data_IF_144094530013
#
_entry.id   IF_144094530013
#
_cell.length_a   1.000
_cell.length_b   1.000
_cell.length_c   1.000
_cell.angle_alpha   90.00
_cell.angle_beta   90.00
_cell.angle_gamma   90.00
#
_symmetry.space_group_name_H-M   'P 1'
#
loop_
_entity.id
_entity.type
_entity.pdbx_description
1 polymer ?
#
# COMPACT_ATOMS: atom_id res chain seq x y z
N UNK A 1 -17.40 -0.35 -1.25
CA UNK A 1 -16.89 0.03 -0.17
C UNK A 1 -16.48 1.67 0.32
N UNK A 2 -16.60 2.43 1.15
CA UNK A 2 -16.31 3.80 1.40
C UNK A 2 -14.75 4.34 0.96
N UNK A 3 -14.37 5.14 1.10
CA UNK A 3 -13.18 5.69 1.18
C UNK A 3 -12.35 5.39 2.50
N UNK A 4 -13.44 5.77 3.81
CA UNK A 4 -12.89 5.62 4.71
C UNK A 4 -12.31 4.03 4.80
N UNK A 5 -13.03 3.22 4.55
CA UNK A 5 -12.92 1.63 4.77
C UNK A 5 -11.74 1.50 3.70
N UNK A 6 -11.70 2.19 2.84
CA UNK A 6 -10.60 1.56 2.03
C UNK A 6 -9.18 2.26 2.42
N UNK A 7 -9.07 3.06 3.08
CA UNK A 7 -7.90 3.54 4.06
C UNK A 7 -7.61 2.84 5.51
N UNK A 8 -8.76 2.77 6.06
CA UNK A 8 -8.67 1.16 7.23
C UNK A 8 -8.11 0.17 6.45
N UNK A 9 -8.23 -0.36 5.88
CA UNK A 9 -8.02 -1.80 5.12
C UNK A 9 -6.82 -1.75 4.57
N UNK A 10 -6.31 -0.33 3.79
CA UNK A 10 -5.12 -0.10 3.82
C UNK A 10 -3.85 0.27 4.56
N UNK A 11 -4.28 1.14 6.20
CA UNK A 11 -3.58 1.24 6.85
C UNK A 11 -3.66 0.28 7.89
N UNK A 12 -4.79 -1.50 8.03
CA UNK A 12 -4.08 -2.51 8.55
C UNK A 12 -3.23 -3.27 7.78
N UNK A 13 -3.05 -2.96 6.79
CA UNK A 13 -2.31 -3.82 5.21
C UNK A 13 -0.89 -3.34 5.85
N UNK A 14 -0.24 -2.70 5.85
CA UNK A 14 0.39 -1.84 6.34
C UNK A 14 1.08 -1.77 7.12
N UNK A 15 0.33 -1.89 8.39
CA UNK A 15 0.78 -2.40 9.51
C UNK A 15 0.98 -4.13 9.97
N UNK A 16 0.38 -4.43 9.41
CA UNK A 16 0.72 -6.37 9.25
C UNK A 16 2.01 -6.50 9.20
N UNK A 17 2.28 -5.77 7.57
CA UNK A 17 3.33 -6.17 7.03
C UNK A 17 4.65 -5.29 8.29
N UNK A 18 4.63 -3.56 8.33
CA UNK A 18 5.56 -3.84 9.56
C UNK A 18 5.37 -5.08 10.59
N UNK A 19 4.67 -5.38 10.93
CA UNK A 19 5.06 -6.34 12.12
C UNK A 19 5.16 -7.54 11.84
N UNK A 20 5.38 -8.19 10.46
CA UNK A 20 5.99 -8.96 10.05
C UNK A 20 7.58 -8.78 10.10
N UNK A 21 8.23 -7.49 9.30
CA UNK A 21 9.11 -7.24 10.11
C UNK A 21 10.12 -7.16 10.94
N UNK A 22 8.81 -6.75 11.64
CA UNK A 22 9.76 -6.32 13.27
C UNK A 22 10.13 -7.95 13.79
N UNK A 23 8.90 -8.65 13.40
CA UNK A 23 9.06 -10.52 13.78
C UNK A 23 10.37 -11.21 13.23
N UNK A 24 10.72 -10.38 12.50
CA UNK A 24 11.80 -11.36 11.12
C UNK A 24 10.89 -12.90 10.32
N UNK A 25 9.74 -12.43 10.28
CA UNK A 25 8.82 -12.98 9.34
C UNK A 25 9.91 -13.59 7.91
N UNK A 26 9.55 -15.11 7.64
CA UNK A 26 9.89 -14.97 6.03
C UNK A 26 9.56 -14.13 5.08
N UNK A 27 11.11 -13.98 4.54
CA UNK A 27 11.03 -12.94 3.35
C UNK A 27 9.83 -13.14 2.21
N UNK A 28 10.13 -14.06 1.55
CA UNK A 28 8.72 -14.86 0.93
C UNK A 28 7.39 -14.70 1.40
N UNK A 29 7.08 -14.91 2.44
CA UNK A 29 5.81 -14.24 3.40
C UNK A 29 5.46 -12.67 3.42
N UNK A 30 6.63 -12.13 3.72
CA UNK A 30 6.91 -10.53 3.50
C UNK A 30 6.54 -10.09 2.12
N UNK A 31 7.00 -11.05 1.22
CA UNK A 31 6.89 -10.29 -0.24
C UNK A 31 5.67 -10.41 -0.54
N UNK A 32 5.25 -11.69 -0.78
CA UNK A 32 3.70 -12.26 -1.07
C UNK A 32 2.58 -11.03 0.04
N UNK A 33 2.74 -10.58 1.54
CA UNK A 33 2.22 -9.80 1.81
C UNK A 33 2.36 -8.31 1.10
N UNK A 34 3.34 -7.61 1.00
CA UNK A 34 3.63 -6.76 -0.10
C UNK A 34 2.95 -6.83 -1.20
N UNK A 35 2.80 -7.85 -1.91
CA UNK A 35 2.12 -8.07 -3.63
C UNK A 35 0.63 -7.47 -3.39
N UNK A 36 0.37 -8.05 -1.98
CA UNK A 36 -1.54 -8.08 -2.06
C UNK A 36 -1.55 -6.58 -2.32
N UNK A 37 -3.10 -6.64 -3.15
CA UNK A 37 -3.70 -5.36 -2.96
C UNK A 37 -4.32 -4.82 -1.53
N UNK A 38 -3.67 -3.32 -1.26
CA UNK A 38 -4.74 -2.45 -0.57
C UNK A 38 -5.70 -2.03 -0.57
N UNK A 39 -6.66 -1.44 0.36
CA UNK A 39 -7.85 -1.17 0.77
C UNK A 39 -8.28 -0.11 -0.19
N UNK A 40 -7.35 0.81 -1.11
CA UNK A 40 -7.21 1.85 -1.80
C UNK A 40 -7.79 1.10 -3.12
N UNK A 41 -6.02 0.33 -3.49
CA UNK A 41 -6.54 -0.30 -4.81
C UNK A 41 -8.04 -0.60 -4.98
N UNK A 42 -8.08 -1.34 -4.08
CA UNK A 42 -9.71 -2.45 -4.55
C UNK A 42 -10.65 -1.77 -4.58
N UNK A 43 -10.72 -0.51 -3.72
CA UNK A 43 -11.79 1.01 -3.83
C UNK A 43 -11.63 1.65 -5.37
N UNK A 44 -10.59 1.78 -5.98
CA UNK A 44 -10.12 2.18 -7.18
C UNK A 44 -10.89 1.42 -7.93
N UNK A 45 -10.44 0.29 -8.03
CA UNK A 45 -10.50 -1.02 -9.23
C UNK A 45 -12.36 -1.31 -9.11
N UNK A 46 -12.68 -1.40 -7.98
CA UNK A 46 -14.44 -1.37 -8.03
C UNK A 46 -15.14 0.12 -8.80
N UNK A 47 -14.66 1.56 -8.76
CA UNK A 47 -14.70 2.33 -9.19
C UNK A 47 -14.64 2.34 -10.38
N UNK A 48 -13.32 1.82 -11.44
CA UNK A 48 -13.38 1.97 -12.94
C UNK A 48 -14.35 0.52 -12.97
N UNK A 49 -14.53 -0.80 -12.97
CA UNK A 49 -15.52 -1.97 -12.80
C UNK A 49 -16.89 -1.25 -12.88
N UNK A 50 -17.07 -0.46 -11.96
CA UNK A 50 -18.66 0.22 -12.15
C UNK A 50 -18.31 1.46 -13.50
N UNK A 51 -17.17 2.09 -13.93
CA UNK A 51 -17.34 2.68 -14.94
C UNK A 51 -17.34 2.12 -16.03
N UNK A 52 -16.96 0.90 -16.37
CA UNK A 52 -16.67 0.29 -17.55
C UNK A 52 -15.79 0.46 -18.14
N UNK A 53 -14.85 0.93 -17.20
CA UNK A 53 -13.05 1.84 -18.04
C UNK A 53 -12.45 0.57 -17.72
N UNK A 54 -11.67 -0.16 -19.18
CA UNK A 54 -10.57 -1.17 -18.96
C UNK A 54 -9.34 -0.66 -18.95
N UNK A 55 -8.82 0.77 -18.36
CA UNK A 55 -7.24 0.99 -18.13
C UNK A 55 -7.25 0.47 -17.00
N UNK A 56 -5.48 0.43 -16.98
CA UNK A 56 -5.30 -0.10 -15.54
C UNK A 56 -5.77 1.07 -14.48
N UNK A 57 -6.31 0.14 -13.32
CA UNK A 57 -6.31 0.65 -11.96
C UNK A 57 -5.03 2.06 -11.57
N UNK A 58 -5.69 3.17 -11.69
CA UNK A 58 -5.00 4.34 -11.70
C UNK A 58 -5.47 4.93 -10.26
N UNK A 59 -4.98 4.85 -8.87
CA UNK A 59 -5.80 5.33 -7.91
C UNK A 59 -5.03 6.35 -7.17
N UNK A 60 -6.22 7.63 -7.82
CA UNK A 60 -5.43 9.28 -7.23
C UNK A 60 -5.72 9.19 -6.02
N UNK A 61 -6.14 8.53 -4.97
CA UNK A 61 -6.10 9.27 -3.56
C UNK A 61 -5.31 8.10 -2.97
N UNK A 62 -4.46 6.91 -3.33
CA UNK A 62 -3.14 6.48 -2.71
C UNK A 62 -2.23 7.48 -2.54
N UNK A 63 -1.44 7.46 -1.66
CA UNK A 63 -0.31 8.30 -1.51
C UNK A 63 0.92 7.74 -2.26
N UNK A 64 0.70 6.75 -1.90
CA UNK A 64 1.61 6.17 -3.46
C UNK A 64 1.59 6.27 -4.98
N UNK A 65 0.54 6.17 -5.15
CA UNK A 65 -0.06 6.53 -6.71
C UNK A 65 0.21 8.49 -6.31
N UNK A 66 0.03 9.42 -5.89
CA UNK A 66 0.14 10.97 -5.65
C UNK A 66 1.63 11.11 -5.66
N UNK A 67 2.45 10.39 -5.32
CA UNK A 67 4.13 10.42 -4.90
C UNK A 67 4.16 9.65 -5.72
N UNK A 68 4.51 8.53 -6.71
CA UNK A 68 5.60 7.86 -7.32
C UNK A 68 4.32 7.74 -8.76
N UNK A 69 3.65 8.12 -8.89
CA UNK A 69 2.16 7.96 -10.08
C UNK A 69 1.96 6.11 -10.32
N UNK A 70 2.08 5.51 -9.18
CA UNK A 70 1.20 4.03 -8.90
C UNK A 70 2.45 3.56 -7.40
N UNK A 71 1.58 2.54 -7.41
CA UNK A 71 2.25 1.25 -6.33
C UNK A 71 3.91 0.62 -6.86
N UNK A 72 4.23 0.48 -7.83
CA UNK A 72 5.02 -0.17 -8.58
C UNK A 72 6.25 0.16 -7.96
N UNK A 73 7.00 1.84 -7.83
CA UNK A 73 8.33 2.07 -7.28
C UNK A 73 8.01 2.12 -6.08
N UNK A 74 7.27 2.35 -5.06
CA UNK A 74 7.24 2.17 -3.45
C UNK A 74 7.32 0.46 -3.16
N UNK A 75 6.46 -0.34 -4.23
CA UNK A 75 6.59 -2.06 -4.24
C UNK A 75 8.27 -2.53 -4.35
N UNK A 76 8.79 -1.69 -5.11
CA UNK A 76 10.14 -2.29 -5.71
C UNK A 76 11.01 -1.72 -4.76
N UNK A 77 11.14 -0.81 -3.89
CA UNK A 77 11.59 0.04 -2.94
C UNK A 77 12.02 -0.39 -1.70
N UNK A 78 10.60 -1.37 -1.07
CA UNK A 78 10.87 -1.71 0.13
C UNK A 78 11.15 -3.15 -0.24
N UNK A 79 10.93 -3.81 -1.52
CA UNK A 79 11.43 -5.04 -1.84
C UNK A 79 12.77 -4.90 -1.80
N UNK A 80 13.26 -3.96 -2.30
CA UNK A 80 15.08 -4.00 -2.58
C UNK A 80 15.71 -3.83 -0.98
N UNK A 81 14.92 -2.92 -0.52
CA UNK A 81 14.97 -2.90 1.36
C UNK A 81 15.09 -4.21 2.17
N UNK A 82 13.97 -4.96 1.85
CA UNK A 82 14.10 -6.68 2.31
C UNK A 82 15.10 -7.76 1.99
N UNK A 83 15.27 -7.55 0.38
CA UNK A 83 16.28 -8.25 -0.46
C UNK A 83 17.56 -8.38 0.28
N UNK A 84 18.29 -7.20 0.19
CA UNK A 84 19.19 -6.33 1.19
C UNK A 84 19.73 -6.72 2.39
N UNK A 85 18.26 -7.39 2.90
CA UNK A 85 18.78 -7.54 4.59
C UNK A 85 18.86 -5.89 5.69
N UNK A 86 17.82 -4.82 4.60
CA UNK A 86 18.50 -3.29 5.38
C UNK A 86 16.49 -3.29 6.11
N UNK A 87 16.69 -3.94 7.01
CA UNK A 87 15.71 -4.19 7.77
C UNK A 87 15.22 -2.94 8.78
N UNK A 88 16.08 -2.16 9.00
CA UNK A 88 15.91 -0.93 9.86
C UNK A 88 15.45 0.06 8.76
N UNK A 89 15.86 -0.01 7.94
CA UNK A 89 15.26 1.00 7.11
C UNK A 89 14.10 1.15 6.44
N UNK A 90 13.46 -0.34 6.34
CA UNK A 90 12.31 -1.08 5.70
C UNK A 90 11.24 -0.56 6.46
N UNK A 91 11.54 -0.41 8.29
CA UNK A 91 10.65 -0.49 9.00
C UNK A 91 10.38 1.01 9.20
N UNK A 92 11.38 1.76 8.88
CA UNK A 92 11.56 3.41 8.99
C UNK A 92 10.45 3.98 7.64
N UNK A 93 11.25 3.11 6.38
CA UNK A 93 10.30 3.64 5.29
C UNK A 93 8.52 3.34 5.49
N UNK A 94 8.38 2.37 6.03
CA UNK A 94 6.83 1.65 6.55
C UNK A 94 6.12 2.45 7.33
N UNK A 95 6.52 2.68 8.55
CA UNK A 95 6.08 4.13 9.72
C UNK A 95 6.42 5.44 8.60
N UNK A 96 6.54 5.70 7.85
CA UNK A 96 6.22 7.01 7.00
C UNK A 96 5.25 6.60 5.84
N UNK A 97 5.31 5.48 5.57
CA UNK A 97 4.01 5.11 4.68
C UNK A 97 2.95 5.36 5.47
N UNK A 98 2.48 4.59 6.54
CA UNK A 98 1.37 4.70 7.67
C UNK A 98 1.06 6.08 8.03
N UNK A 99 1.85 6.75 8.67
CA UNK A 99 1.81 8.01 8.93
C UNK A 99 1.19 9.11 7.40
N UNK A 100 1.34 9.26 6.52
CA UNK A 100 0.90 9.04 4.95
C UNK A 100 -0.23 8.90 4.80
N UNK A 101 -0.78 7.34 5.12
CA UNK A 101 -2.39 6.79 4.81
C UNK A 101 -3.02 6.95 5.18
N UNK A 102 -2.54 7.85 7.01
CA UNK A 102 -4.01 8.18 7.68
C UNK A 102 -4.60 9.44 7.57
N UNK A 103 -3.31 10.35 7.10
CA UNK A 103 -3.42 11.37 7.24
C UNK A 103 -4.31 11.90 5.28
N UNK A 104 -4.16 11.15 4.49
CA UNK A 104 -4.21 11.44 3.38
C UNK A 104 -5.83 11.86 3.02
N UNK A 105 -6.04 13.26 2.18
CA UNK A 105 -7.36 13.17 2.27
C UNK A 105 -8.07 12.71 1.20
N UNK A 106 -9.61 12.59 1.92
CA UNK A 106 -10.53 11.47 1.47
C UNK A 106 -11.32 12.26 0.54
N UNK A 107 -12.10 12.27 -1.01
CA UNK A 107 -12.65 12.48 -1.59
C UNK A 107 -14.22 11.85 -0.71
N UNK A 108 -15.41 12.77 -0.84
CA UNK A 108 -16.46 12.61 -0.63
C UNK A 108 -17.58 11.14 -1.31
N UNK A 109 -17.80 10.52 -0.56
CA UNK A 109 -18.36 9.46 -1.39
C UNK A 109 -19.70 9.44 -2.44
#
# INVERSE_FOLDING_TARGET
MTWEEARELSVQKWTDVLEMVRRGEPLRDLMERVAEACGFCLKAKELQEQAGDRKPVQCPFCHLYIEYGGCRTPLDEIQELLVNERWEEAEEWLLQLLEKLRIVPLPAD
#
